data_IF_987998008950
#
_entry.id   IF_987998008950
#
_cell.length_a   1.000
_cell.length_b   1.000
_cell.length_c   1.000
_cell.angle_alpha   90.00
_cell.angle_beta   90.00
_cell.angle_gamma   90.00
#
_symmetry.space_group_name_H-M   'P 1'
#
loop_
_entity.id
_entity.type
_entity.pdbx_description
1 polymer ?
#
# COMPACT_ATOMS: atom_id res chain seq x y z
N UNK A 1 19.88 -9.50 -1.69
CA UNK A 1 18.64 -9.11 -0.85
C UNK A 1 17.22 -8.30 -1.01
N UNK A 2 16.25 -9.06 -1.08
CA UNK A 2 14.62 -7.55 -0.95
C UNK A 2 14.81 -7.49 0.01
N UNK A 3 14.58 -5.63 -0.14
CA UNK A 3 14.06 -5.07 1.32
C UNK A 3 12.58 -4.78 1.18
N UNK A 4 12.30 -4.47 2.76
CA UNK A 4 12.80 -4.72 4.31
C UNK A 4 13.09 -6.16 4.64
N UNK A 5 13.86 -5.72 5.50
CA UNK A 5 14.72 -7.13 6.10
C UNK A 5 14.53 -6.87 8.01
N UNK A 6 13.81 -7.81 8.48
CA UNK A 6 13.70 -7.29 10.05
C UNK A 6 14.34 -9.17 10.60
N UNK A 7 15.74 -8.15 11.19
CA UNK A 7 16.53 -8.87 11.87
C UNK A 7 16.13 -9.03 13.33
N UNK A 8 15.66 -10.40 13.95
CA UNK A 8 15.37 -10.18 15.48
C UNK A 8 16.35 -11.78 16.50
N UNK A 9 16.93 -11.31 16.90
CA UNK A 9 18.01 -12.64 17.32
C UNK A 9 18.53 -13.18 16.26
N UNK A 10 18.59 -14.27 15.99
CA UNK A 10 19.00 -15.30 14.93
C UNK A 10 17.86 -15.65 13.90
N UNK A 11 16.30 -15.18 13.74
CA UNK A 11 15.75 -14.66 12.81
C UNK A 11 15.81 -13.93 11.98
N UNK A 12 16.31 -14.38 10.79
CA UNK A 12 15.98 -13.33 9.44
C UNK A 12 14.84 -13.21 8.81
N UNK A 13 14.10 -12.09 8.59
CA UNK A 13 12.71 -12.08 7.85
C UNK A 13 12.45 -11.50 6.72
N UNK A 14 12.11 -11.79 5.88
CA UNK A 14 11.96 -10.81 4.23
C UNK A 14 10.56 -10.73 4.38
N UNK A 15 10.24 -10.03 3.29
CA UNK A 15 8.65 -9.33 3.09
C UNK A 15 7.79 -8.74 3.95
N UNK A 16 7.46 -7.33 3.19
CA UNK A 16 7.08 -6.70 4.34
C UNK A 16 5.67 -6.94 5.12
N UNK A 17 4.87 -7.98 4.14
CA UNK A 17 3.53 -8.81 5.10
C UNK A 17 3.68 -9.86 6.22
N UNK A 18 4.89 -10.34 5.87
CA UNK A 18 5.62 -11.24 7.24
C UNK A 18 6.04 -10.70 8.42
N UNK A 19 6.53 -9.78 7.41
CA UNK A 19 7.10 -8.53 8.67
C UNK A 19 6.12 -8.17 9.61
N UNK A 20 5.43 -7.15 8.88
CA UNK A 20 4.14 -6.83 9.32
C UNK A 20 3.16 -7.42 10.58
N UNK A 21 2.90 -9.09 10.46
CA UNK A 21 2.40 -10.03 11.14
C UNK A 21 3.32 -10.43 11.87
N UNK A 22 4.80 -10.82 12.41
CA UNK A 22 5.97 -10.72 13.27
C UNK A 22 5.01 -9.63 14.20
N UNK A 23 5.45 -8.45 13.33
CA UNK A 23 5.85 -7.28 14.77
C UNK A 23 4.28 -6.77 15.33
N UNK A 24 3.13 -7.48 14.69
CA UNK A 24 1.61 -7.12 15.07
C UNK A 24 0.96 -8.18 15.70
N UNK A 25 2.10 -9.00 16.03
CA UNK A 25 1.04 -10.68 17.03
C UNK A 25 0.81 -10.28 18.43
N UNK A 26 1.38 -9.50 19.31
CA UNK A 26 1.51 -8.82 20.52
C UNK A 26 0.46 -7.72 20.21
N UNK A 27 0.08 -6.95 19.39
CA UNK A 27 -0.80 -5.98 18.78
C UNK A 27 -1.93 -5.99 19.04
N UNK A 28 -2.66 -5.02 19.31
CA UNK A 28 -3.83 -5.00 18.53
C UNK A 28 -4.60 -4.55 17.26
N UNK A 29 -3.45 -4.27 16.19
CA UNK A 29 -3.10 -4.31 14.95
C UNK A 29 -3.21 -5.87 14.49
N UNK A 30 -3.42 -7.04 15.41
CA UNK A 30 -3.63 -8.29 14.37
C UNK A 30 -4.47 -8.98 15.63
N UNK A 31 -5.79 -9.42 15.16
CA UNK A 31 -6.41 -10.54 15.75
C UNK A 31 -6.35 -11.98 15.83
N UNK A 32 -6.65 -12.34 17.14
CA UNK A 32 -6.11 -13.90 16.97
C UNK A 32 -7.49 -14.31 17.20
N UNK A 33 -8.60 -13.73 16.99
CA UNK A 33 -9.72 -13.80 16.67
C UNK A 33 -10.07 -14.75 15.04
N UNK A 34 -9.86 -16.70 14.71
CA UNK A 34 -10.00 -17.07 13.55
C UNK A 34 -10.83 -16.33 12.88
N UNK A 35 -11.69 -15.92 12.85
CA UNK A 35 -12.39 -14.97 11.76
C UNK A 35 -11.73 -14.07 11.19
N UNK A 36 -12.17 -12.91 12.30
CA UNK A 36 -10.95 -11.64 11.99
C UNK A 36 -9.74 -11.75 11.71
N UNK A 37 -9.02 -12.60 12.03
CA UNK A 37 -7.56 -12.96 11.27
C UNK A 37 -7.54 -13.55 9.76
N UNK A 38 -8.42 -14.45 9.42
CA UNK A 38 -8.54 -14.82 8.35
C UNK A 38 -8.90 -13.58 7.40
N UNK A 39 -9.92 -12.51 7.67
CA UNK A 39 -9.51 -11.37 6.28
C UNK A 39 -8.76 -10.25 6.92
N UNK A 40 -8.06 -10.47 8.09
CA UNK A 40 -6.35 -9.44 7.76
C UNK A 40 -5.91 -10.60 6.95
N UNK A 41 -5.49 -11.23 7.01
CA UNK A 41 -4.25 -11.93 6.27
C UNK A 41 -5.51 -12.20 4.71
N UNK A 42 -6.69 -12.68 4.24
CA UNK A 42 -7.06 -12.05 3.02
C UNK A 42 -6.60 -11.07 2.24
N UNK A 43 -6.32 -9.44 3.82
CA UNK A 43 -6.34 -8.38 2.59
C UNK A 43 -5.27 -8.21 2.14
N UNK A 44 -4.29 -8.68 3.54
CA UNK A 44 -2.97 -8.76 3.40
C UNK A 44 -2.18 -9.12 1.91
N UNK A 45 -2.58 -10.65 1.51
CA UNK A 45 -2.49 -11.82 0.32
C UNK A 45 -2.86 -10.85 -0.80
N UNK A 46 -4.17 -9.72 -0.63
CA UNK A 46 -4.75 -9.63 -1.54
C UNK A 46 -3.54 -8.04 -2.24
N UNK A 47 -3.03 -7.17 -0.97
CA UNK A 47 -2.16 -6.16 -1.46
C UNK A 47 -0.71 -6.64 -1.77
N UNK A 48 -0.30 -7.83 -1.58
CA UNK A 48 0.23 -8.64 -1.89
C UNK A 48 0.65 -9.24 -3.23
N UNK A 49 -0.68 -9.50 -3.71
CA UNK A 49 -0.99 -10.22 -5.25
C UNK A 49 -1.15 -9.31 -6.48
N UNK A 50 -1.71 -8.06 -5.89
CA UNK A 50 -2.68 -6.75 -6.81
C UNK A 50 -2.08 -5.54 -6.60
N UNK A 51 -2.67 -5.23 -5.47
CA UNK A 51 -2.26 -4.06 -4.96
C UNK A 51 -0.96 -3.14 -5.00
N UNK A 52 -0.28 -4.08 -4.38
CA UNK A 52 1.08 -3.06 -4.71
C UNK A 52 2.03 -3.63 -5.79
N UNK A 53 2.25 -4.58 -6.80
CA UNK A 53 2.56 -4.94 -7.93
C UNK A 53 2.03 -4.08 -8.65
N UNK A 54 0.69 -4.00 -8.67
CA UNK A 54 -0.07 -2.86 -9.50
C UNK A 54 0.63 -1.53 -9.48
N UNK A 55 0.79 -1.41 -8.13
CA UNK A 55 1.68 0.42 -7.84
C UNK A 55 3.06 0.07 -8.73
N UNK A 56 3.60 -0.47 -8.33
CA UNK A 56 4.85 -1.38 -9.03
C UNK A 56 5.00 -0.59 -10.22
N UNK A 57 3.85 -1.36 -11.38
CA UNK A 57 3.45 -1.33 -12.67
C UNK A 57 3.48 0.05 -13.14
N UNK A 58 2.60 0.73 -12.42
CA UNK A 58 2.24 1.83 -12.38
C UNK A 58 3.81 2.61 -12.44
N UNK A 59 4.54 2.66 -11.17
CA UNK A 59 5.33 3.22 -10.76
C UNK A 59 6.92 3.43 -11.75
N UNK A 60 6.41 1.89 -12.65
CA UNK A 60 7.75 1.70 -13.99
C UNK A 60 7.25 2.24 -14.89
N UNK A 61 5.94 2.15 -14.98
CA UNK A 61 5.54 2.78 -16.09
C UNK A 61 5.48 4.71 -16.67
N UNK A 62 5.55 5.16 -15.13
CA UNK A 62 6.08 6.86 -14.82
C UNK A 62 7.70 6.79 -15.20
N UNK A 63 8.33 5.95 -14.25
CA UNK A 63 9.89 6.20 -14.41
C UNK A 63 10.43 6.15 -16.18
N UNK A 64 9.84 5.10 -17.05
CA UNK A 64 10.41 4.58 -18.20
C UNK A 64 10.14 5.77 -19.22
N UNK A 65 8.93 6.66 -19.26
CA UNK A 65 8.14 7.60 -19.92
C UNK A 65 8.96 8.86 -19.59
N UNK A 66 9.71 9.37 -18.62
CA UNK A 66 10.43 10.07 -17.94
C UNK A 66 11.48 10.44 -18.74
N UNK A 67 12.68 8.93 -19.05
CA UNK A 67 13.32 9.03 -19.60
C UNK A 67 13.74 9.01 -21.29
N UNK A 68 12.43 8.50 -21.86
CA UNK A 68 12.29 8.77 -23.44
C UNK A 68 12.58 10.14 -24.02
N UNK A 69 11.90 10.98 -22.99
CA UNK A 69 11.58 12.07 -23.56
C UNK A 69 10.75 12.42 -25.28
N UNK A 70 10.15 11.47 -26.15
CA UNK A 70 9.96 11.46 -27.01
C UNK A 70 8.89 10.34 -26.94
N UNK A 71 7.57 10.71 -26.70
CA UNK A 71 6.00 10.33 -26.90
C UNK A 71 5.04 10.79 -25.75
N UNK A 72 4.24 11.92 -26.29
CA UNK A 72 2.82 12.14 -26.61
C UNK A 72 2.03 11.44 -25.62
N UNK A 73 1.68 12.85 -24.93
CA UNK A 73 0.52 13.18 -23.92
C UNK A 73 -0.01 12.13 -22.76
N UNK A 74 0.74 10.77 -22.95
CA UNK A 74 -0.22 9.48 -22.00
C UNK A 74 0.93 9.71 -20.90
N UNK A 75 0.88 10.36 -20.08
CA UNK A 75 1.18 10.11 -18.22
C UNK A 75 1.31 8.85 -17.80
N UNK A 76 0.52 8.04 -18.25
CA UNK A 76 -0.12 7.33 -17.33
C UNK A 76 -1.05 5.96 -17.95
N UNK A 77 0.46 5.37 -18.38
CA UNK A 77 -0.04 3.77 -18.96
C UNK A 77 0.12 2.84 -17.55
N UNK A 78 -1.17 1.92 -17.90
CA UNK A 78 -1.98 1.55 -16.63
C UNK A 78 -2.07 1.78 -15.75
N UNK A 79 -2.91 3.75 -15.46
CA UNK A 79 -3.67 3.88 -14.84
C UNK A 79 -4.99 3.43 -15.24
N UNK A 80 -5.60 3.03 -15.79
CA UNK A 80 -7.05 2.25 -15.92
C UNK A 80 -6.88 0.70 -14.95
N UNK A 81 -5.80 0.20 -15.33
CA UNK A 81 -5.69 -0.98 -14.28
C UNK A 81 -5.40 -0.94 -12.94
N UNK A 82 -4.71 0.28 -12.62
CA UNK A 82 -4.42 0.36 -11.21
C UNK A 82 -5.92 1.50 -10.36
N UNK A 83 -6.65 1.90 -11.45
CA UNK A 83 -7.86 2.61 -11.12
C UNK A 83 -9.09 1.34 -11.21
N UNK A 84 -8.66 0.07 -11.86
CA UNK A 84 -9.83 -0.71 -11.50
C UNK A 84 -9.11 -1.52 -10.25
N UNK A 85 -8.24 -1.02 -9.78
CA UNK A 85 -7.67 -1.95 -8.45
C UNK A 85 -8.36 -0.78 -6.94
N UNK A 86 -8.26 0.12 -7.59
CA UNK A 86 -8.83 1.28 -6.33
C UNK A 86 -10.64 1.08 -6.42
N UNK A 87 -11.01 0.86 -7.28
CA UNK A 87 -12.61 0.31 -7.59
C UNK A 87 -13.03 -0.53 -6.80
N UNK A 88 -12.43 -1.69 -6.82
CA UNK A 88 -12.56 -2.98 -6.01
C UNK A 88 -12.16 -2.43 -4.17
N UNK A 89 -10.90 -2.01 -3.95
CA UNK A 89 -10.67 -1.21 -2.40
C UNK A 89 -11.90 -0.59 -2.27
N UNK A 90 -12.69 0.62 -3.10
CA UNK A 90 -13.74 0.94 -2.91
C UNK A 90 -14.86 -0.09 -2.18
N UNK A 91 -15.07 -0.31 -2.93
CA UNK A 91 -16.00 -1.67 -3.05
C UNK A 91 -16.36 -2.40 -1.99
N UNK A 92 -14.69 -2.96 -1.45
CA UNK A 92 -14.43 -3.26 -0.35
C UNK A 92 -14.69 -2.62 1.19
N UNK A 93 -14.85 -1.40 0.74
CA UNK A 93 -15.45 -0.71 2.34
C UNK A 93 -16.93 -0.34 2.11
N UNK A 94 -17.35 -0.50 1.41
CA UNK A 94 -18.88 -0.58 1.51
C UNK A 94 -19.38 -0.96 2.85
N UNK A 95 -20.17 0.03 3.71
CA UNK A 95 -20.69 -0.02 4.93
C UNK A 95 -19.34 -0.63 5.79
N UNK A 96 -18.28 -0.22 5.51
CA UNK A 96 -16.96 -0.50 6.72
C UNK A 96 -15.95 0.68 7.24
N UNK A 97 -15.27 0.54 8.01
CA UNK A 97 -14.66 2.14 8.41
C UNK A 97 -12.62 1.14 7.92
N UNK A 98 -12.79 0.43 7.83
CA UNK A 98 -11.40 -0.46 7.84
C UNK A 98 -11.39 -2.19 6.78
N UNK A 99 -10.36 -2.09 6.23
CA UNK A 99 -10.50 -3.19 5.15
C UNK A 99 -10.74 -4.31 5.63
N UNK A 100 -10.24 -4.76 7.21
CA UNK A 100 -10.74 -6.33 7.76
C UNK A 100 -11.62 -6.36 8.60
N UNK A 101 -12.01 -5.39 9.66
CA UNK A 101 -12.73 -5.60 10.69
C UNK A 101 -13.67 -4.46 11.07
N UNK A 102 -14.15 -4.24 11.91
CA UNK A 102 -14.40 -2.61 12.35
C UNK A 102 -13.71 -1.85 13.39
N UNK A 103 -12.44 -2.59 13.53
CA UNK A 103 -11.04 -1.76 14.08
C UNK A 103 -9.92 -1.89 12.81
N UNK A 104 -9.05 -1.21 13.05
CA UNK A 104 -7.60 -0.46 12.00
C UNK A 104 -7.11 -1.88 12.23
N UNK A 105 -5.92 -2.25 11.39
CA UNK A 105 -5.38 -4.04 11.45
C UNK A 105 -4.47 -3.22 10.37
N UNK A 106 -3.16 -4.56 10.63
CA UNK A 106 -2.18 -4.26 9.58
C UNK A 106 -2.56 -4.42 7.82
N UNK A 107 -3.75 -4.70 8.00
CA UNK A 107 -4.17 -4.68 6.39
C UNK A 107 -4.54 -3.34 6.08
N UNK A 108 -4.90 -2.83 6.74
CA UNK A 108 -5.18 -1.21 6.71
C UNK A 108 -3.71 -0.21 6.30
N UNK A 109 -3.06 -0.74 7.28
CA UNK A 109 -1.29 -0.09 6.86
C UNK A 109 -0.57 -0.71 5.59
N UNK A 110 -0.82 -1.72 5.21
CA UNK A 110 -0.13 -2.40 4.20
C UNK A 110 -1.11 -1.71 2.74
N UNK A 111 -2.12 -1.68 2.89
CA UNK A 111 -3.15 -1.24 1.43
C UNK A 111 -2.67 0.50 1.53
N UNK A 112 -2.80 1.24 2.89
CA UNK A 112 -2.45 2.57 2.69
C UNK A 112 -0.94 3.22 2.17
N UNK A 113 0.39 2.32 2.67
CA UNK A 113 1.12 2.86 1.88
C UNK A 113 1.28 2.85 0.21
N UNK A 114 0.53 1.67 0.24
CA UNK A 114 0.15 1.45 -1.57
C UNK A 114 -0.47 2.89 -2.01
N UNK A 115 -1.52 2.97 -1.58
CA UNK A 115 -2.67 4.30 -1.67
C UNK A 115 -1.59 5.65 -1.76
N UNK A 116 -1.31 5.95 -0.96
CA UNK A 116 -0.55 7.08 -0.43
C UNK A 116 0.74 7.24 -1.91
N UNK A 117 1.26 6.42 -2.06
CA UNK A 117 2.51 6.23 -2.94
C UNK A 117 1.91 6.73 -4.08
N UNK A 118 0.77 6.12 -4.38
CA UNK A 118 -0.09 6.22 -5.87
C UNK A 118 -0.53 8.27 -5.98
N UNK A 119 -1.17 8.41 -4.54
CA UNK A 119 -2.13 10.07 -4.37
C UNK A 119 -0.50 10.69 -4.27
N UNK A 120 0.34 10.51 -4.03
CA UNK A 120 1.84 11.00 -4.13
C UNK A 120 2.35 11.16 -5.44
N UNK A 121 2.31 10.72 -6.39
CA UNK A 121 2.31 10.41 -7.76
C UNK A 121 1.36 11.43 -9.15
N UNK A 122 0.20 11.91 -8.17
CA UNK A 122 -0.85 12.47 -8.44
C UNK A 122 -1.87 11.54 -9.01
N UNK A 123 -2.17 10.94 -8.50
CA UNK A 123 -3.47 10.24 -8.85
C UNK A 123 -4.84 10.34 -7.75
N UNK A 124 -5.38 10.95 -8.92
CA UNK A 124 -6.90 11.73 -7.96
C UNK A 124 -8.00 10.52 -7.40
N UNK A 125 -7.83 10.16 -6.18
CA UNK A 125 -8.80 8.96 -5.63
C UNK A 125 -10.35 9.69 -5.12
N UNK A 126 -10.61 10.85 -5.42
CA UNK A 126 -11.66 11.64 -5.17
C UNK A 126 -13.27 11.16 -5.71
N UNK A 127 -12.67 10.66 -6.62
CA UNK A 127 -13.59 9.59 -7.59
C UNK A 127 -13.94 8.48 -6.82
N UNK A 128 -13.63 7.63 -5.72
CA UNK A 128 -13.69 6.37 -4.85
C UNK A 128 -14.46 7.09 -3.50
N UNK A 129 -15.40 7.00 -3.50
CA UNK A 129 -16.03 7.70 -2.02
C UNK A 129 -15.60 7.05 -0.96
N UNK A 130 -15.55 5.59 -0.84
CA UNK A 130 -15.46 5.02 0.55
C UNK A 130 -14.04 5.22 0.50
N UNK A 131 -12.92 4.45 -0.69
CA UNK A 131 -11.40 4.92 -0.31
C UNK A 131 -11.32 5.94 0.01
N UNK A 132 -11.87 7.33 -0.35
CA UNK A 132 -10.85 8.82 -0.07
C UNK A 132 -11.69 8.87 1.78
N UNK A 133 -12.74 8.47 1.86
CA UNK A 133 -12.68 8.74 3.43
C UNK A 133 -12.43 8.08 4.08
N UNK A 134 -11.81 6.64 3.85
CA UNK A 134 -11.08 5.47 4.39
C UNK A 134 -9.48 6.16 4.84
N UNK A 135 -9.17 6.45 3.53
CA UNK A 135 -7.36 7.11 3.12
C UNK A 135 -7.50 8.87 4.24
N UNK A 136 -8.39 9.03 4.19
CA UNK A 136 -8.25 10.37 5.52
C UNK A 136 -8.31 9.85 6.92
N UNK A 137 -9.20 9.18 6.97
CA UNK A 137 -9.30 8.67 8.55
C UNK A 137 -7.95 7.88 9.09
N UNK A 138 -7.21 6.57 7.95
CA UNK A 138 -6.04 6.41 8.38
C UNK A 138 -4.98 7.46 8.27
N UNK A 139 -5.16 8.49 7.50
CA UNK A 139 -4.28 9.64 7.56
C UNK A 139 -4.00 10.65 8.44
N UNK A 140 -5.42 10.64 9.56
CA UNK A 140 -5.45 11.06 10.93
C UNK A 140 -5.07 10.37 12.48
N UNK A 141 -5.67 9.24 11.88
CA UNK A 141 -5.30 8.44 13.49
C UNK A 141 -3.60 7.87 13.10
N UNK A 142 -3.04 8.17 12.19
CA UNK A 142 -1.56 7.76 12.19
C UNK A 142 -0.43 9.13 12.14
N UNK A 143 -0.32 9.76 13.51
CA UNK A 143 0.97 10.50 13.82
C UNK A 143 2.02 10.15 13.24
N UNK A 144 2.96 10.85 12.68
CA UNK A 144 4.47 11.32 12.51
C UNK A 144 5.14 10.04 11.68
N UNK A 145 5.06 9.13 12.24
CA UNK A 145 5.87 7.50 11.90
C UNK A 145 5.31 6.94 10.49
N UNK A 146 4.13 6.63 10.20
CA UNK A 146 3.68 6.19 9.20
C UNK A 146 4.09 7.17 7.83
N UNK A 147 3.75 8.52 7.76
CA UNK A 147 4.28 9.36 6.90
C UNK A 147 5.59 9.34 7.32
N UNK A 148 6.71 8.83 7.98
CA UNK A 148 8.37 8.30 7.76
C UNK A 148 7.93 7.71 6.82
N UNK A 149 7.64 5.88 7.52
CA UNK A 149 7.62 4.64 6.43
C UNK A 149 7.25 4.99 4.66
N UNK A 150 6.11 6.24 4.53
CA UNK A 150 5.49 5.91 3.21
C UNK A 150 6.87 6.62 2.40
N UNK A 151 6.89 8.01 2.92
CA UNK A 151 8.62 8.78 2.67
C UNK A 151 9.71 8.52 2.38
N UNK A 152 9.88 7.24 3.30
CA UNK A 152 11.19 6.26 3.58
C UNK A 152 10.80 5.52 2.26
N UNK A 153 9.68 5.18 1.86
CA UNK A 153 9.40 3.88 0.91
C UNK A 153 9.82 5.23 -0.87
N UNK A 154 9.03 6.44 -0.78
CA UNK A 154 9.27 7.50 -1.54
C UNK A 154 10.67 7.60 -1.96
N UNK A 155 11.58 8.31 -1.34
CA UNK A 155 12.80 8.44 -1.11
C UNK A 155 13.59 7.36 -1.93
N UNK A 156 13.10 5.68 -1.45
CA UNK A 156 13.79 4.26 -1.98
C UNK A 156 13.65 4.74 -3.56
N UNK A 157 12.08 4.77 -4.05
CA UNK A 157 11.65 5.06 -5.35
C UNK A 157 12.64 6.20 -6.03
N UNK A 158 12.94 7.34 -5.34
CA UNK A 158 13.64 8.66 -5.93
C UNK A 158 15.17 8.23 -6.19
N UNK A 159 15.44 7.44 -5.15
CA UNK A 159 16.54 6.69 -5.62
C UNK A 159 17.09 6.17 -7.24
N UNK A 160 16.18 5.07 -6.81
CA UNK A 160 16.21 3.96 -8.05
C UNK A 160 15.47 4.71 -8.82
N UNK A 161 14.90 5.63 -9.35
CA UNK A 161 14.91 6.53 -10.35
C UNK A 161 15.91 7.36 -10.96
N UNK A 162 16.85 7.83 -9.90
CA UNK A 162 18.05 8.34 -10.35
C UNK A 162 19.06 7.55 -10.54
N UNK A 163 19.35 6.47 -10.45
CA UNK A 163 20.39 5.49 -10.65
C UNK A 163 20.32 4.85 -12.10
N UNK A 164 19.04 4.89 -12.87
CA UNK A 164 19.07 4.43 -14.39
C UNK A 164 18.42 5.51 -14.77
#
# INVERSE_FOLDING_TARGET
MKVPVLIDDDLILTDTRAILIYLAESSDYYSHNKRKCAIINQRLFYDAAVVFPSLIKLIKSIILQKKNEILTKKRWKNKDAFQAVMRVLDGLLVNKFFFANDEISIADIAIFSSVFIATKLGMNISQFSNLSAWFKRIEYLQSEELSYCAEHTLMLIKNVANIF
#
